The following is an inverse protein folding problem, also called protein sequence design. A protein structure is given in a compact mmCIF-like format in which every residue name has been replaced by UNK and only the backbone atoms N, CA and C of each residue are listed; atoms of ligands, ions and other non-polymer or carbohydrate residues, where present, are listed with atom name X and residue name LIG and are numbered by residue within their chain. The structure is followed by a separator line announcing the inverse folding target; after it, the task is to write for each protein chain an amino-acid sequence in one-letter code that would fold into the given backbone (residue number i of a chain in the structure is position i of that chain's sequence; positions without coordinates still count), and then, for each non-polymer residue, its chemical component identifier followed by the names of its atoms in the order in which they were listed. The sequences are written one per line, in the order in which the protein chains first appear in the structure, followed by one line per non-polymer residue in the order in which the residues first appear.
data_IF_856520216215
#
_entry.id   IF_856520216215
#
_cell.length_a   1.000
_cell.length_b   1.000
_cell.length_c   1.000
_cell.angle_alpha   90.00
_cell.angle_beta   90.00
_cell.angle_gamma   90.00
#
_symmetry.space_group_name_H-M   'P 1'
#
loop_
_entity.id
_entity.type
_entity.pdbx_description
1 polymer ?
#
# COMPACT_ATOMS: atom_id res chain seq x y z
N UNK A 1 45.67 26.20 22.07
CA UNK A 1 45.46 25.15 21.87
C UNK A 1 44.45 24.93 21.77
N UNK A 2 43.55 24.41 21.18
CA UNK A 2 42.41 23.87 20.46
C UNK A 2 42.43 22.73 20.21
N UNK A 3 42.27 21.54 21.66
CA UNK A 3 42.04 20.30 21.31
C UNK A 3 40.36 19.50 20.75
N UNK A 4 40.56 19.28 19.23
CA UNK A 4 39.88 18.42 18.20
C UNK A 4 39.99 17.46 18.93
N UNK A 5 39.24 16.51 19.73
CA UNK A 5 38.33 15.85 20.31
C UNK A 5 38.03 15.34 19.16
N UNK A 6 38.53 14.18 18.38
CA UNK A 6 38.21 13.19 17.59
C UNK A 6 36.84 12.65 18.19
N UNK A 7 35.84 13.06 17.64
CA UNK A 7 34.28 12.51 18.01
C UNK A 7 34.18 11.25 17.48
N UNK A 8 34.24 10.72 18.02
CA UNK A 8 33.92 9.07 17.12
C UNK A 8 32.58 9.32 16.69
N UNK A 9 32.42 8.95 15.78
CA UNK A 9 31.33 8.91 14.28
C UNK A 9 30.20 7.99 15.14
N UNK A 10 29.29 7.98 15.47
CA UNK A 10 28.11 6.93 16.24
C UNK A 10 27.91 5.68 15.29
N UNK A 11 28.46 5.16 15.50
CA UNK A 11 28.41 3.68 14.94
C UNK A 11 26.79 3.08 14.16
N UNK A 12 26.73 3.13 13.13
CA UNK A 12 24.85 2.99 12.31
C UNK A 12 24.68 1.63 13.52
N UNK A 13 23.66 1.93 14.19
CA UNK A 13 23.07 0.75 14.71
C UNK A 13 21.70 0.89 13.97
N UNK A 14 21.61 -0.80 13.22
CA UNK A 14 20.65 -1.26 12.74
C UNK A 14 19.16 -1.58 13.21
N UNK A 15 18.01 -1.14 12.44
CA UNK A 15 17.06 -1.60 13.64
C UNK A 15 16.17 -2.57 12.68
N UNK A 16 15.21 -3.16 13.72
CA UNK A 16 14.66 -4.10 13.01
C UNK A 16 13.83 -3.82 11.25
N UNK A 17 13.28 -2.43 10.99
CA UNK A 17 12.83 -1.56 10.41
C UNK A 17 13.86 -1.53 8.84
N UNK A 18 14.54 -1.63 9.54
CA UNK A 18 16.33 -1.30 8.24
C UNK A 18 16.16 -2.51 7.63
N UNK A 19 16.36 -3.79 8.19
CA UNK A 19 16.41 -4.84 7.92
C UNK A 19 14.63 -5.53 6.55
N UNK A 20 14.04 -5.33 7.64
CA UNK A 20 12.42 -5.07 6.80
C UNK A 20 12.28 -4.24 5.93
N UNK A 21 12.79 -3.14 5.96
CA UNK A 21 12.89 -2.07 4.43
C UNK A 21 13.56 -3.04 3.20
N UNK A 22 15.18 -3.33 3.91
CA UNK A 22 15.84 -4.44 2.79
C UNK A 22 14.77 -5.31 1.95
N UNK A 23 14.36 -6.16 2.84
CA UNK A 23 13.48 -7.65 2.52
C UNK A 23 12.43 -6.96 1.50
N UNK A 24 11.81 -5.62 1.73
CA UNK A 24 10.89 -4.75 1.11
C UNK A 24 11.55 -4.83 -0.58
N UNK A 25 12.70 -4.20 -0.64
CA UNK A 25 13.04 -4.04 -1.46
C UNK A 25 13.26 -5.06 -3.19
N UNK A 26 14.06 -5.95 -2.02
CA UNK A 26 14.58 -7.24 -2.52
C UNK A 26 12.99 -8.11 -2.89
N UNK A 27 12.15 -8.10 -1.99
CA UNK A 27 10.71 -8.76 -2.66
C UNK A 27 10.42 -8.20 -3.91
N UNK A 28 10.21 -7.13 -3.75
CA UNK A 28 9.93 -6.10 -5.11
C UNK A 28 10.02 -6.28 -6.01
N UNK A 29 11.63 -5.97 -6.00
CA UNK A 29 12.18 -6.45 -7.29
C UNK A 29 12.56 -7.88 -7.64
N UNK A 30 12.03 -8.90 -6.77
CA UNK A 30 11.87 -10.00 -7.57
C UNK A 30 10.77 -10.32 -7.77
N UNK A 31 9.50 -9.87 -7.10
CA UNK A 31 8.60 -9.64 -7.94
C UNK A 31 8.04 -9.10 -9.42
N UNK A 32 9.00 -8.11 -9.57
CA UNK A 32 9.17 -7.47 -10.99
C UNK A 32 10.16 -8.21 -11.77
N UNK A 33 10.64 -8.86 -11.71
CA UNK A 33 12.06 -10.00 -11.97
C UNK A 33 10.94 -11.27 -12.48
N UNK A 34 10.31 -11.37 -11.88
CA UNK A 34 9.19 -12.68 -11.74
C UNK A 34 7.81 -12.59 -12.86
N UNK A 35 7.95 -11.43 -12.94
CA UNK A 35 6.35 -10.94 -14.24
C UNK A 35 7.41 -10.68 -15.51
N UNK A 36 8.43 -10.21 -15.22
CA UNK A 36 9.55 -10.13 -16.38
C UNK A 36 9.61 -11.17 -17.21
N UNK A 37 9.80 -11.77 -16.63
CA UNK A 37 10.55 -13.52 -16.60
C UNK A 37 9.24 -14.15 -17.71
N UNK A 38 8.23 -14.35 -16.64
CA UNK A 38 6.85 -14.72 -16.85
C UNK A 38 6.53 -14.19 -18.56
N UNK A 39 6.28 -12.79 -18.99
CA UNK A 39 5.93 -11.97 -20.20
C UNK A 39 6.89 -12.72 -21.13
N UNK A 40 8.04 -12.98 -20.94
CA UNK A 40 9.26 -13.66 -21.79
C UNK A 40 8.62 -15.06 -21.66
N UNK A 41 8.03 -15.82 -21.67
CA UNK A 41 7.69 -16.94 -21.37
C UNK A 41 8.93 -18.04 -21.10
N UNK A 42 9.91 -17.60 -20.19
CA UNK A 42 10.85 -18.01 -19.37
C UNK A 42 10.29 -18.41 -17.90
N UNK A 43 9.31 -18.31 -17.79
CA UNK A 43 8.39 -18.91 -16.29
C UNK A 43 7.13 -19.07 -16.27
N UNK A 44 6.65 -19.87 -15.79
CA UNK A 44 5.16 -20.22 -15.56
C UNK A 44 4.96 -20.23 -13.90
N UNK A 45 4.97 -19.18 -13.10
CA UNK A 45 4.88 -19.45 -12.12
C UNK A 45 3.66 -19.15 -11.61
N UNK A 46 3.39 -17.96 -12.44
CA UNK A 46 1.91 -17.03 -11.87
C UNK A 46 0.99 -17.80 -12.53
N UNK A 47 -0.43 -17.83 -12.10
CA UNK A 47 -1.44 -18.48 -12.20
C UNK A 47 -1.93 -17.31 -13.37
N UNK A 48 -2.76 -18.21 -14.69
CA UNK A 48 -3.32 -17.46 -16.19
C UNK A 48 -4.38 -16.43 -15.37
N UNK A 49 -5.07 -16.60 -14.82
CA UNK A 49 -6.48 -14.98 -14.47
C UNK A 49 -5.33 -14.29 -13.91
N UNK A 50 -4.21 -14.10 -13.52
CA UNK A 50 -3.16 -13.19 -12.71
C UNK A 50 -3.18 -12.63 -13.52
N UNK A 51 -2.22 -13.24 -14.40
CA UNK A 51 -1.45 -12.48 -15.82
C UNK A 51 -1.73 -12.49 -16.63
N UNK A 52 -3.16 -12.82 -17.16
CA UNK A 52 -4.34 -12.31 -18.00
C UNK A 52 -4.51 -10.97 -17.72
N UNK A 53 -5.08 -10.84 -16.67
CA UNK A 53 -5.90 -9.58 -15.94
C UNK A 53 -4.74 -8.33 -14.96
N UNK A 54 -3.59 -9.02 -14.56
CA UNK A 54 -2.92 -7.94 -13.71
C UNK A 54 -3.42 -8.25 -12.37
N UNK A 55 -4.46 -9.31 -11.92
CA UNK A 55 -5.43 -8.82 -10.87
C UNK A 55 -6.15 -10.27 -10.78
N UNK A 56 -6.31 -10.90 -9.47
CA UNK A 56 -7.07 -11.95 -9.50
C UNK A 56 -8.57 -11.37 -9.27
N UNK A 57 -9.47 -11.59 -10.40
CA UNK A 57 -10.51 -11.11 -10.56
C UNK A 57 -11.20 -12.47 -10.66
N UNK A 58 -12.13 -12.55 -9.34
CA UNK A 58 -13.81 -13.53 -9.46
C UNK A 58 -14.91 -12.77 -9.70
N UNK A 59 -15.83 -13.62 -9.96
CA UNK A 59 -17.09 -13.21 -10.38
C UNK A 59 -17.20 -12.39 -11.65
N UNK A 60 -16.07 -12.76 -12.83
CA UNK A 60 -16.04 -12.28 -14.41
C UNK A 60 -17.44 -12.25 -14.54
N UNK A 61 -17.90 -12.89 -14.74
CA UNK A 61 -19.22 -13.21 -15.86
C UNK A 61 -20.29 -12.81 -15.02
N UNK A 62 -20.29 -12.44 -13.39
CA UNK A 62 -21.30 -11.05 -13.05
C UNK A 62 -21.52 -10.18 -13.52
N UNK A 63 -22.81 -9.59 -12.58
CA UNK A 63 -23.03 -7.92 -12.55
C UNK A 63 -21.15 -7.59 -12.17
N UNK A 64 -20.99 -6.01 -12.70
CA UNK A 64 -20.04 -5.52 -12.25
C UNK A 64 -20.25 -5.46 -10.61
N UNK A 65 -21.29 -5.31 -10.02
CA UNK A 65 -21.52 -4.56 -8.54
C UNK A 65 -21.18 -5.83 -7.29
N UNK A 66 -20.81 -6.94 -8.31
CA UNK A 66 -20.26 -8.26 -7.57
C UNK A 66 -19.08 -8.86 -7.98
N UNK A 67 -18.42 -8.13 -9.15
CA UNK A 67 -17.03 -8.92 -9.37
C UNK A 67 -16.36 -8.12 -8.06
N UNK A 68 -15.24 -8.84 -8.13
CA UNK A 68 -14.06 -8.85 -6.99
C UNK A 68 -13.42 -7.31 -6.93
N UNK A 69 -13.46 -6.87 -7.54
CA UNK A 69 -12.96 -4.76 -7.97
C UNK A 69 -14.07 -4.34 -7.06
N UNK A 70 -15.45 -4.42 -7.05
CA UNK A 70 -16.81 -3.95 -6.65
C UNK A 70 -16.91 -4.61 -4.77
N UNK A 71 -16.49 -5.56 -4.63
CA UNK A 71 -16.48 -6.16 -3.72
C UNK A 71 -15.23 -5.46 -2.82
N UNK A 72 -13.78 -5.15 -3.72
CA UNK A 72 -12.81 -4.18 -2.66
C UNK A 72 -13.29 -3.02 -2.46
N UNK A 73 -13.82 -2.57 -3.35
CA UNK A 73 -14.22 -0.73 -2.97
C UNK A 73 -15.24 -1.01 -1.38
N UNK A 74 -16.38 -1.91 -1.56
CA UNK A 74 -17.21 -2.16 -0.21
C UNK A 74 -16.47 -2.04 0.94
N UNK A 75 -15.02 -3.18 0.58
CA UNK A 75 -14.78 -3.63 1.89
C UNK A 75 -13.52 -2.91 2.08
N UNK A 76 -12.83 -2.09 1.49
CA UNK A 76 -12.10 -0.66 1.53
C UNK A 76 -12.84 0.50 2.40
N UNK A 77 -14.18 0.82 1.65
CA UNK A 77 -14.89 1.81 2.25
C UNK A 77 -15.42 1.52 3.50
N UNK A 78 -16.11 0.30 3.95
CA UNK A 78 -15.95 -0.18 5.36
C UNK A 78 -14.93 -0.40 6.52
N UNK A 79 -13.68 -0.43 6.20
CA UNK A 79 -12.35 -0.82 6.33
C UNK A 79 -12.46 0.62 6.83
N UNK A 80 -11.84 1.32 6.15
CA UNK A 80 -11.54 2.96 6.07
C UNK A 80 -12.47 3.69 7.05
N UNK A 81 -13.63 3.52 7.47
CA UNK A 81 -14.45 4.01 7.99
C UNK A 81 -14.69 3.44 9.98
N UNK A 82 -14.25 1.89 9.41
CA UNK A 82 -13.72 1.32 10.49
C UNK A 82 -12.27 1.82 11.53
N UNK A 83 -11.57 2.05 10.62
CA UNK A 83 -10.14 2.65 10.92
C UNK A 83 -10.04 3.98 11.54
N UNK A 84 -10.87 4.89 10.69
CA UNK A 84 -11.65 6.27 11.14
C UNK A 84 -12.28 6.38 12.80
N UNK A 85 -13.14 5.39 12.74
CA UNK A 85 -13.80 5.13 13.77
C UNK A 85 -12.76 5.12 15.03
N UNK A 86 -11.97 4.06 14.80
CA UNK A 86 -10.71 3.29 15.67
C UNK A 86 -9.94 4.63 16.22
N UNK A 87 -9.58 5.42 15.51
CA UNK A 87 -8.64 6.53 15.50
C UNK A 87 -8.95 6.94 16.45
N UNK A 88 -10.44 8.56 16.08
CA UNK A 88 -11.29 8.95 16.61
C UNK A 88 -11.37 8.29 18.00
N UNK A 89 -11.94 6.87 18.01
CA UNK A 89 -12.16 6.44 19.63
C UNK A 89 -10.67 6.71 20.47
N UNK A 90 -9.78 6.11 19.97
CA UNK A 90 -8.15 5.77 20.91
C UNK A 90 -8.42 7.23 21.42
N UNK A 91 -8.32 8.45 20.12
CA UNK A 91 -7.49 9.36 20.48
C UNK A 91 -8.69 9.87 21.84
N UNK A 92 -10.07 10.08 22.10
CA UNK A 92 -11.06 10.85 22.66
C UNK A 92 -11.68 10.30 23.79
N UNK A 93 -11.36 8.75 23.80
CA UNK A 93 -11.68 7.26 24.80
C UNK A 93 -10.55 7.04 25.55
N UNK A 94 -9.32 7.04 25.06
CA UNK A 94 -7.73 6.41 25.43
C UNK A 94 -6.92 7.19 25.43
N UNK A 95 -6.98 8.75 25.54
CA UNK A 95 -6.17 10.15 25.37
C UNK A 95 -4.65 9.64 24.56
N UNK A 96 -5.15 8.59 23.32
CA UNK A 96 -3.93 8.20 22.83
C UNK A 96 -3.61 9.29 21.98
N UNK A 97 -2.39 10.00 21.91
CA UNK A 97 -1.54 10.98 20.77
C UNK A 97 -1.41 10.37 19.46
N UNK A 98 -2.16 12.02 19.16
CA UNK A 98 -2.11 12.34 18.18
C UNK A 98 -0.93 11.23 16.90
N UNK A 99 0.43 11.51 17.43
CA UNK A 99 1.31 10.71 16.62
C UNK A 99 1.44 9.34 16.27
N UNK A 100 0.79 8.74 17.18
CA UNK A 100 0.68 7.21 17.22
C UNK A 100 -0.29 6.82 16.48
N UNK A 101 -1.60 7.79 16.12
CA UNK A 101 -2.94 7.35 15.40
C UNK A 101 -2.40 7.77 14.09
N UNK A 102 -2.12 8.52 13.80
CA UNK A 102 -1.91 9.57 12.76
C UNK A 102 -1.59 8.38 11.31
N UNK A 103 -0.32 7.69 11.63
CA UNK A 103 -0.67 6.72 10.53
C UNK A 103 -1.83 5.64 10.09
N UNK A 104 -2.31 5.52 11.42
CA UNK A 104 -3.66 4.67 10.94
C UNK A 104 -5.00 5.62 9.91
N UNK A 105 -5.04 6.96 10.60
CA UNK A 105 -5.95 7.88 9.90
C UNK A 105 -5.15 7.96 8.11
N UNK A 106 -3.94 8.53 8.06
CA UNK A 106 -3.54 8.56 6.35
C UNK A 106 -3.98 6.93 5.99
N UNK A 107 -3.68 6.38 6.29
CA UNK A 107 -4.02 4.55 5.71
C UNK A 107 -5.86 4.53 5.40
N UNK A 108 -6.30 4.92 6.31
CA UNK A 108 -7.62 5.06 6.08
C UNK A 108 -8.41 5.59 4.97
N UNK A 109 -8.02 7.34 4.77
CA UNK A 109 -7.89 7.86 3.92
C UNK A 109 -7.36 7.58 2.38
N UNK A 110 -6.30 6.72 2.51
CA UNK A 110 -4.71 6.65 1.01
C UNK A 110 -6.15 4.82 0.91
N UNK A 111 -6.72 4.21 1.63
CA UNK A 111 -7.66 2.93 1.76
C UNK A 111 -9.05 3.49 0.56
N UNK A 112 -9.51 4.08 0.90
CA UNK A 112 -11.06 4.82 0.72
C UNK A 112 -10.45 5.10 -0.55
N UNK A 113 -9.32 6.06 -1.31
CA UNK A 113 -8.83 6.33 -2.40
C UNK A 113 -8.91 5.41 -2.95
N UNK A 114 -8.02 4.31 -2.71
CA UNK A 114 -7.95 2.95 -3.32
C UNK A 114 -9.07 2.01 -3.81
N UNK A 115 -9.81 2.37 -3.15
CA UNK A 115 -11.67 1.76 -3.39
C UNK A 115 -12.31 2.86 -4.14
N UNK A 116 -11.94 3.90 -4.60
CA UNK A 116 -12.47 4.67 -5.41
C UNK A 116 -11.74 4.04 -6.88
N UNK A 117 -10.57 3.63 -6.50
CA UNK A 117 -10.24 3.19 -7.63
C UNK A 117 -10.30 1.61 -8.50
N UNK A 118 -10.62 0.92 -7.32
CA UNK A 118 -11.60 -0.17 -7.77
C UNK A 118 -13.34 -0.19 -7.91
N UNK A 119 -13.26 1.08 -7.52
CA UNK A 119 -14.98 1.35 -8.05
C UNK A 119 -14.76 1.51 -9.93
N UNK A 120 -13.88 2.17 -10.49
CA UNK A 120 -13.60 2.86 -11.52
C UNK A 120 -13.04 1.33 -12.37
N UNK A 121 -12.21 0.46 -11.46
CA UNK A 121 -12.23 -0.47 -12.61
C UNK A 121 -13.23 -1.43 -13.11
N UNK A 122 -14.12 -1.62 -11.78
CA UNK A 122 -15.59 -2.62 -11.59
C UNK A 122 -16.57 -2.25 -12.78
N UNK A 123 -16.44 -0.63 -13.06
CA UNK A 123 -17.32 -0.07 -13.78
C UNK A 123 -16.52 -0.20 -15.68
N UNK A 124 -15.68 -0.68 -15.40
CA UNK A 124 -14.89 -0.33 -16.81
C UNK A 124 -14.13 -1.54 -16.66
N UNK A 125 -14.45 -3.01 -16.46
CA UNK A 125 -14.29 -3.96 -17.22
C UNK A 125 -15.02 -4.94 -17.29
N UNK A 126 -16.36 -4.60 -17.04
CA UNK A 126 -17.28 -5.26 -17.05
C UNK A 126 -17.71 -6.10 -18.45
N UNK A 127 -16.65 -6.43 -19.73
CA UNK A 127 -16.74 -7.36 -20.49
C UNK A 127 -15.50 -8.20 -21.00
N UNK A 128 -15.89 -9.23 -21.16
CA UNK A 128 -15.17 -10.66 -20.43
C UNK A 128 -13.69 -10.34 -20.68
N UNK A 129 -13.49 -9.56 -21.73
CA UNK A 129 -11.96 -9.19 -22.48
C UNK A 129 -11.09 -7.61 -22.06
N UNK A 130 -12.24 -7.15 -20.60
CA UNK A 130 -11.73 -5.24 -20.54
C UNK A 130 -10.66 -5.42 -19.00
N UNK A 131 -10.83 -6.23 -18.48
CA UNK A 131 -9.98 -6.15 -17.06
C UNK A 131 -8.36 -5.08 -17.33
N UNK A 132 -7.97 -6.04 -18.36
CA UNK A 132 -6.25 -6.16 -18.47
C UNK A 132 -6.40 -4.49 -19.75
N UNK A 133 -7.15 -4.31 -19.74
CA UNK A 133 -7.27 -3.06 -21.12
C UNK A 133 -8.11 -1.68 -20.41
N UNK A 134 -8.50 -1.52 -18.95
CA UNK A 134 -9.27 -0.47 -18.74
C UNK A 134 -8.72 1.00 -19.17
N UNK A 135 -7.59 1.14 -19.28
CA UNK A 135 -7.13 3.06 -19.36
C UNK A 135 -7.32 2.58 -20.88
N UNK A 136 -6.87 1.77 -21.38
CA UNK A 136 -6.58 1.72 -23.26
C UNK A 136 -7.78 1.98 -24.10
N UNK A 137 -9.14 1.75 -23.81
CA UNK A 137 -10.24 1.64 -24.16
C UNK A 137 -10.79 2.94 -23.78
N UNK A 138 -10.38 3.55 -22.97
CA UNK A 138 -10.81 4.96 -23.01
C UNK A 138 -10.31 6.05 -24.35
N UNK A 139 -11.14 6.53 -24.94
CA UNK A 139 -10.74 7.76 -25.32
C UNK A 139 -9.62 9.22 -24.87
N UNK A 140 -9.33 10.20 -25.51
CA UNK A 140 -8.64 11.02 -25.07
C UNK A 140 -9.01 11.40 -23.83
N UNK A 141 -10.48 12.08 -23.73
CA UNK A 141 -11.33 12.46 -22.50
C UNK A 141 -11.02 11.84 -21.81
N UNK A 142 -11.81 10.45 -21.78
CA UNK A 142 -11.69 9.23 -20.89
C UNK A 142 -10.62 9.28 -20.21
N UNK A 143 -9.06 9.72 -20.86
CA UNK A 143 -7.73 9.11 -20.18
C UNK A 143 -7.80 10.73 -19.36
N UNK A 144 -8.43 11.66 -19.84
CA UNK A 144 -8.00 12.68 -18.73
C UNK A 144 -8.95 12.66 -17.91
N UNK A 145 -10.12 12.52 -18.00
CA UNK A 145 -10.69 12.66 -16.39
C UNK A 145 -10.76 11.36 -15.71
N UNK A 146 -10.21 9.74 -15.98
CA UNK A 146 -9.32 9.10 -15.43
C UNK A 146 -7.77 9.98 -14.56
N UNK A 147 -7.11 10.47 -15.41
CA UNK A 147 -5.72 11.05 -15.37
C UNK A 147 -6.29 11.95 -13.61
N UNK A 148 -7.70 12.50 -13.76
CA UNK A 148 -7.88 13.74 -12.90
C UNK A 148 -8.18 12.92 -11.56
N UNK A 149 -9.09 12.23 -11.79
CA UNK A 149 -9.76 11.52 -10.77
C UNK A 149 -8.95 10.44 -10.03
N UNK A 150 -7.68 9.94 -10.63
CA UNK A 150 -6.68 9.25 -9.68
C UNK A 150 -5.75 9.91 -9.21
N UNK A 151 -5.36 11.59 -10.06
CA UNK A 151 -4.27 11.92 -9.27
C UNK A 151 -4.09 12.43 -8.02
N UNK A 152 -5.57 12.41 -6.71
CA UNK A 152 -5.34 12.63 -5.60
C UNK A 152 -4.96 11.46 -5.07
N UNK A 153 -5.31 10.34 -5.37
CA UNK A 153 -4.70 8.56 -4.83
C UNK A 153 -3.50 8.70 -5.23
N UNK A 154 -2.71 9.02 -5.76
CA UNK A 154 -1.28 9.17 -6.04
C UNK A 154 -0.91 10.47 -4.95
N UNK A 155 -1.13 11.06 -4.77
CA UNK A 155 -0.90 12.30 -4.24
C UNK A 155 -0.91 11.96 -2.78
N UNK A 156 -2.03 10.90 -2.58
CA UNK A 156 -1.76 10.09 -1.43
C UNK A 156 -0.90 9.76 -0.69
N UNK A 157 -0.34 8.62 -1.79
CA UNK A 157 0.70 7.56 -1.68
C UNK A 157 1.91 8.84 -1.82
N UNK A 158 2.08 9.23 -2.64
CA UNK A 158 3.28 9.52 -2.91
C UNK A 158 3.50 11.40 -1.67
N UNK A 159 2.10 11.46 -0.52
CA UNK A 159 2.70 11.95 0.02
C UNK A 159 3.40 11.99 1.79
N UNK A 160 4.08 12.77 2.28
CA UNK A 160 4.75 12.16 3.49
C UNK A 160 5.33 13.72 4.10
N UNK A 161 5.19 13.28 5.75
CA UNK A 161 5.26 14.89 6.64
C UNK A 161 6.20 15.45 6.07
N UNK A 162 7.89 14.79 5.66
CA UNK A 162 9.48 15.33 5.19
C UNK A 162 9.13 15.78 3.94
N UNK A 163 8.70 15.23 3.33
CA UNK A 163 8.54 15.81 1.99
C UNK A 163 7.63 16.64 1.20
N UNK A 164 8.45 17.78 0.62
CA UNK A 164 8.08 18.69 0.22
C UNK A 164 6.10 18.76 -0.77
N UNK A 165 5.52 19.97 -0.44
CA UNK A 165 4.07 19.43 -1.16
C UNK A 165 4.38 19.53 -2.83
N UNK A 166 5.18 20.32 -3.52
CA UNK A 166 5.84 20.42 -4.67
C UNK A 166 6.07 18.95 -5.38
N UNK A 167 7.46 18.28 -4.12
CA UNK A 167 7.76 16.94 -4.82
C UNK A 167 6.67 15.88 -4.64
N UNK A 168 5.95 16.04 -4.08
CA UNK A 168 4.43 14.99 -3.63
C UNK A 168 4.02 15.52 -5.06
N UNK A 169 3.60 16.24 -5.39
CA UNK A 169 2.90 16.51 -6.80
C UNK A 169 4.03 15.66 -7.76
N UNK A 170 4.73 16.49 -7.99
CA UNK A 170 5.74 15.44 -9.40
C UNK A 170 5.74 14.08 -9.10
N UNK A 171 6.02 13.63 -7.80
CA UNK A 171 5.92 11.84 -8.38
C UNK A 171 4.49 11.14 -7.88
N UNK A 172 3.21 12.03 -8.23
CA UNK A 172 2.23 11.91 -8.36
C UNK A 172 1.69 11.96 -9.28
N UNK A 173 2.36 13.15 -9.93
CA UNK A 173 1.75 13.87 -11.84
C UNK A 173 2.76 12.52 -12.23
N UNK A 174 3.64 12.31 -11.98
CA UNK A 174 4.97 11.08 -12.77
C UNK A 174 3.91 9.67 -13.13
N UNK A 175 3.92 9.41 -11.55
CA UNK A 175 3.36 7.88 -11.45
C UNK A 175 1.79 7.85 -11.89
N UNK A 176 1.18 8.63 -11.79
CA UNK A 176 -0.10 8.68 -12.30
C UNK A 176 -0.25 8.69 -14.02
N UNK A 177 1.05 9.58 -14.85
CA UNK A 177 0.93 9.74 -16.00
C UNK A 177 1.50 8.53 -16.38
N UNK A 178 2.31 8.02 -16.31
CA UNK A 178 2.97 6.18 -16.07
C UNK A 178 1.32 5.51 -16.57
N UNK A 179 0.50 5.46 -15.09
CA UNK A 179 -0.52 4.76 -15.03
C UNK A 179 -1.19 4.66 -16.17
N UNK A 180 -2.02 5.72 -16.66
CA UNK A 180 -3.03 6.40 -17.70
C UNK A 180 -2.68 6.34 -19.04
N UNK A 181 -1.13 6.45 -19.00
CA UNK A 181 -0.87 6.90 -20.54
C UNK A 181 0.37 5.74 -21.01
N UNK A 182 1.13 5.04 -20.40
CA UNK A 182 2.26 4.44 -20.56
C UNK A 182 2.60 2.86 -20.33
N UNK A 183 1.83 2.85 -19.55
CA UNK A 183 1.50 1.22 -18.42
C UNK A 183 0.77 0.90 -18.85
N UNK A 184 1.00 -0.34 -19.52
CA UNK A 184 -0.07 -1.59 -20.00
C UNK A 184 -1.46 -1.55 -18.28
N UNK A 185 -2.70 -1.68 -18.26
CA UNK A 185 -3.03 -2.37 -17.42
C UNK A 185 -2.70 -3.50 -16.64
N UNK A 186 -2.76 -4.38 -17.34
CA UNK A 186 -2.19 -5.69 -16.78
C UNK A 186 -1.09 -5.51 -15.89
N UNK A 187 0.20 -4.48 -15.88
CA UNK A 187 1.06 -4.00 -15.30
C UNK A 187 0.90 -3.35 -14.11
N UNK A 188 -0.60 -2.77 -13.94
CA UNK A 188 -1.04 -1.62 -13.13
C UNK A 188 -0.64 -2.15 -11.53
N UNK A 189 -1.39 -2.75 -11.22
CA UNK A 189 -1.05 -3.51 -10.26
C UNK A 189 0.66 -3.76 -9.63
N UNK A 190 1.77 -4.15 -10.40
CA UNK A 190 2.93 -4.20 -10.37
C UNK A 190 3.80 -2.73 -10.29
N UNK A 191 3.27 -1.84 -11.02
CA UNK A 191 3.44 -0.48 -11.13
C UNK A 191 2.92 -0.08 -9.51
N UNK A 192 1.79 0.04 -9.05
CA UNK A 192 1.49 0.29 -7.52
C UNK A 192 2.46 0.21 -6.76
N UNK A 193 2.30 -1.34 -6.79
CA UNK A 193 3.23 -1.98 -5.81
C UNK A 193 4.60 -1.93 -5.74
N UNK A 194 5.43 -1.46 -6.58
CA UNK A 194 6.87 -0.33 -7.30
C UNK A 194 6.34 0.65 -6.75
N UNK A 195 5.84 1.48 -7.27
CA UNK A 195 5.97 2.85 -6.99
C UNK A 195 5.42 3.51 -5.53
N UNK A 196 4.61 2.22 -4.85
CA UNK A 196 4.52 2.66 -3.19
C UNK A 196 5.79 1.90 -2.24
N UNK A 197 6.01 1.01 -2.32
CA UNK A 197 6.64 -0.04 -1.57
C UNK A 197 8.04 0.52 -1.96
N UNK A 198 8.91 0.86 -2.69
CA UNK A 198 9.79 0.77 -3.13
C UNK A 198 10.09 2.40 -2.52
N UNK A 199 9.77 3.50 -3.11
CA UNK A 199 9.41 4.87 -2.62
C UNK A 199 9.36 4.70 -1.35
N UNK A 200 8.54 4.07 -0.29
CA UNK A 200 8.22 3.74 0.80
C UNK A 200 9.94 3.65 1.51
N UNK A 201 10.36 2.31 1.09
CA UNK A 201 11.41 1.64 1.80
C UNK A 201 12.44 2.87 1.36
N UNK A 202 12.78 3.39 0.30
CA UNK A 202 14.43 3.96 0.28
C UNK A 202 14.12 5.41 0.89
N UNK A 203 12.92 5.91 0.83
CA UNK A 203 12.95 6.87 1.33
C UNK A 203 13.37 6.95 3.35
N UNK A 204 12.43 5.65 3.82
CA UNK A 204 12.48 5.56 4.81
C UNK A 204 14.09 4.73 5.36
N UNK A 205 14.63 4.32 4.74
CA UNK A 205 16.09 4.02 4.81
C UNK A 205 16.94 5.46 5.09
N UNK A 206 16.58 6.28 4.04
CA UNK A 206 17.25 7.65 4.18
C UNK A 206 17.81 8.15 5.13
N UNK A 207 16.42 7.83 5.91
CA UNK A 207 15.48 8.72 7.39
C UNK A 207 16.98 8.68 8.06
N UNK A 208 17.10 9.76 8.85
CA UNK A 208 18.17 9.80 10.26
C UNK A 208 18.06 9.19 11.21
N UNK A 209 19.08 8.56 11.89
CA UNK A 209 18.79 7.15 12.97
C UNK A 209 17.51 7.83 13.87
N UNK A 210 17.52 9.06 14.58
CA UNK A 210 16.84 9.77 15.73
C UNK A 210 15.47 9.80 15.32
N UNK A 211 15.01 9.52 13.88
CA UNK A 211 13.89 9.42 13.59
C UNK A 211 13.06 8.45 13.26
N UNK A 212 13.89 7.77 13.14
CA UNK A 212 13.38 5.91 13.48
C UNK A 212 13.36 5.96 14.59
N UNK A 213 11.64 5.20 14.86
CA UNK A 213 11.14 4.94 15.98
C UNK A 213 11.08 3.77 16.20
N UNK A 214 10.00 3.23 17.08
CA UNK A 214 8.77 2.47 17.27
C UNK A 214 8.06 1.64 16.33
N UNK A 215 7.36 3.10 15.62
CA UNK A 215 6.23 3.30 14.51
C UNK A 215 7.06 2.84 13.03
N UNK A 216 8.14 3.21 12.76
CA UNK A 216 8.98 2.72 11.62
C UNK A 216 9.82 0.99 11.96
N UNK A 217 9.50 0.60 12.91
CA UNK A 217 9.54 -0.79 12.72
C UNK A 217 8.59 -1.61 12.78
N UNK A 218 7.46 -1.14 13.24
CA UNK A 218 6.42 -2.01 13.23
C UNK A 218 5.57 -1.49 12.11
N UNK A 219 5.78 -0.24 11.03
CA UNK A 219 5.00 -0.13 10.09
C UNK A 219 5.91 -1.22 9.24
N UNK A 220 7.58 -1.42 9.11
CA UNK A 220 8.47 -1.99 8.31
C UNK A 220 7.60 -3.71 8.35
N UNK A 221 7.84 -4.40 9.07
CA UNK A 221 7.20 -5.76 9.58
C UNK A 221 5.91 -5.98 9.61
N UNK A 222 5.19 -5.20 10.19
CA UNK A 222 3.87 -5.54 9.64
C UNK A 222 3.09 -5.09 9.03
N UNK A 223 3.32 -4.43 8.06
CA UNK A 223 2.60 -3.43 6.56
C UNK A 223 3.38 -4.00 5.44
N UNK A 224 4.62 -3.84 5.30
CA UNK A 224 5.31 -3.98 4.24
C UNK A 224 5.64 -5.07 3.55
N UNK A 225 5.91 -5.87 4.79
CA UNK A 225 6.58 -7.40 4.13
C UNK A 225 5.17 -8.21 3.80
N UNK A 226 4.13 -8.29 4.53
CA UNK A 226 3.03 -9.28 4.19
C UNK A 226 2.16 -8.30 3.00
N UNK A 227 1.98 -7.22 3.04
CA UNK A 227 1.53 -6.50 1.84
C UNK A 227 2.46 -7.36 0.23
N UNK A 228 4.03 -7.60 0.49
CA UNK A 228 4.30 -8.38 -0.53
C UNK A 228 4.35 -9.22 -1.10
N UNK A 229 4.32 -10.43 0.68
CA UNK A 229 4.20 -11.67 0.36
C UNK A 229 2.38 -12.02 -0.08
N UNK A 230 1.27 -10.87 0.35
CA UNK A 230 -0.26 -11.09 -0.19
C UNK A 230 0.21 -10.92 -1.68
N UNK A 231 0.91 -10.17 -2.02
CA UNK A 231 1.14 -9.89 -3.42
C UNK A 231 1.33 -11.06 -4.24
N UNK A 232 2.67 -11.58 -4.04
CA UNK A 232 2.85 -13.06 -4.45
C UNK A 232 1.86 -14.13 -4.15
N UNK A 233 1.13 -13.95 -2.52
CA UNK A 233 -0.06 -14.77 -2.68
C UNK A 233 -1.36 -14.99 -3.50
N UNK A 234 -1.39 -13.48 -4.12
CA UNK A 234 -2.89 -13.46 -5.18
C UNK A 234 -2.17 -14.34 -6.58
N UNK A 235 -0.90 -13.64 -7.16
CA UNK A 235 -0.43 -13.77 -8.26
C UNK A 235 -0.03 -15.09 -8.15
N UNK A 236 0.27 -16.06 -7.06
CA UNK A 236 0.53 -17.87 -7.21
C UNK A 236 -0.78 -18.88 -7.04
N UNK A 237 -1.78 -18.03 -6.19
CA UNK A 237 -3.02 -18.54 -5.86
C UNK A 237 -4.45 -18.34 -6.13
N UNK A 238 -4.14 -17.30 -6.85
CA UNK A 238 -5.93 -16.74 -7.67
C UNK A 238 -6.45 -18.05 -7.97
N UNK A 239 -6.29 -18.84 -9.37
CA UNK A 239 -7.17 -19.59 -9.94
C UNK A 239 -7.34 -20.93 -9.29
N UNK A 240 -6.58 -21.34 -7.91
CA UNK A 240 -6.64 -22.24 -7.33
C UNK A 240 -7.67 -22.39 -5.87
N UNK A 241 -7.53 -21.08 -5.40
CA UNK A 241 -8.45 -20.47 -4.28
C UNK A 241 -8.97 -19.19 -4.03
N UNK A 242 -7.95 -18.27 -4.25
CA UNK A 242 -8.24 -16.53 -3.93
C UNK A 242 -9.38 -16.39 -4.78
N UNK A 243 -9.70 -16.48 -5.94
CA UNK A 243 -10.69 -16.11 -7.16
C UNK A 243 -12.48 -16.58 -5.96
N UNK A 244 -12.71 -18.03 -5.70
CA UNK A 244 -13.80 -17.91 -5.28
C UNK A 244 -14.09 -17.09 -3.44
N UNK A 245 -13.08 -16.68 -3.48
CA UNK A 245 -12.68 -16.15 -1.88
C UNK A 245 -12.53 -14.51 -2.35
N UNK A 246 -13.21 -13.99 -3.04
CA UNK A 246 -13.27 -12.55 -3.72
C UNK A 246 -12.17 -12.18 -4.28
N UNK A 247 -11.71 -12.87 -4.64
CA UNK A 247 -10.26 -12.37 -5.56
C UNK A 247 -9.30 -11.31 -4.97
N UNK A 248 -9.17 -10.15 -5.79
CA UNK A 248 -8.07 -9.13 -5.14
C UNK A 248 -8.54 -8.80 -3.83
N UNK A 249 -9.86 -8.61 -3.31
CA UNK A 249 -10.57 -8.24 -1.82
C UNK A 249 -9.42 -9.07 -1.04
N UNK A 250 -8.84 -10.41 -1.08
CA UNK A 250 -8.22 -10.84 -0.23
C UNK A 250 -6.90 -9.91 -0.02
N UNK A 251 -6.25 -9.26 -0.91
CA UNK A 251 -5.35 -8.65 -0.79
C UNK A 251 -4.93 -7.57 -0.51
N UNK A 252 -6.20 -6.83 -0.77
CA UNK A 252 -6.26 -5.30 0.03
C UNK A 252 -7.08 -5.37 1.25
N UNK A 253 -7.69 -6.45 2.04
CA UNK A 253 -7.74 -6.23 3.65
C UNK A 253 -6.53 -6.83 3.97
N UNK A 254 -5.21 -7.52 3.32
CA UNK A 254 -4.41 -7.68 4.72
C UNK A 254 -3.97 -6.06 4.84
N UNK A 255 -3.96 -5.16 4.03
CA UNK A 255 -3.18 -3.68 4.10
C UNK A 255 -4.15 -3.27 5.77
N UNK A 256 -5.70 -2.77 6.03
CA UNK A 256 -5.80 -2.68 7.10
C UNK A 256 -6.43 -3.66 8.55
N UNK A 257 -6.15 -5.10 8.18
CA UNK A 257 -6.00 -6.26 8.75
C UNK A 257 -4.27 -5.77 9.74
N UNK A 258 -3.72 -5.53 8.82
CA UNK A 258 -2.48 -5.36 9.68
C UNK A 258 -2.24 -3.70 10.68
N UNK A 259 -2.63 -3.22 10.01
CA UNK A 259 -2.97 -1.50 10.70
C UNK A 259 -4.19 -2.27 11.94
N UNK A 260 -4.82 -2.82 12.03
CA UNK A 260 -5.78 -3.33 13.66
C UNK A 260 -4.58 -4.04 14.17
N UNK A 261 -3.85 -4.82 13.76
CA UNK A 261 -2.98 -5.56 14.99
C UNK A 261 -1.70 -4.05 15.44
N UNK A 262 -1.08 -3.36 14.51
CA UNK A 262 -0.78 -2.11 14.58
C UNK A 262 -1.17 -1.54 15.97
N UNK A 263 -3.01 -0.68 15.93
CA UNK A 263 -3.55 -0.39 16.97
C UNK A 263 -3.47 -1.02 17.80
N UNK A 264 -3.69 -2.34 17.88
CA UNK A 264 -4.05 -3.15 19.35
C UNK A 264 -2.43 -3.15 19.90
N UNK A 265 -1.63 -3.06 19.25
CA UNK A 265 0.11 -2.82 19.66
C UNK A 265 -0.06 -1.81 20.45
N UNK A 266 0.19 -0.23 19.80
CA UNK A 266 -0.03 0.79 20.32
C UNK A 266 -1.13 1.00 21.41
N UNK A 267 -2.26 0.73 21.81
CA UNK A 267 -3.26 0.47 23.02
C UNK A 267 -2.71 -0.23 24.13
N UNK A 268 -2.28 -1.55 23.46
CA UNK A 268 -1.65 -1.92 24.83
C UNK A 268 -0.33 -1.27 25.40
N UNK A 269 0.17 -0.62 24.67
CA UNK A 269 1.51 0.24 25.35
C UNK A 269 1.10 1.43 25.79
N UNK A 270 0.13 2.02 25.25
CA UNK A 270 -0.41 3.79 25.88
C UNK A 270 -0.48 3.09 27.42
N UNK A 271 -1.46 2.44 27.30
CA UNK A 271 -1.70 1.84 29.07
C UNK A 271 -0.30 1.86 30.13
N UNK A 272 0.33 1.77 29.44
CA UNK A 272 2.01 0.94 29.96
C UNK A 272 2.48 2.45 30.67
N UNK A 273 2.60 3.71 29.55
CA UNK A 273 3.28 4.69 29.48
C UNK A 273 2.43 5.72 30.37
N UNK A 274 1.56 5.58 30.30
CA UNK A 274 0.50 6.66 31.15
C UNK A 274 0.59 5.95 32.66
N UNK A 275 0.56 4.66 33.49
CA UNK A 275 0.71 4.05 34.60
C UNK A 275 2.15 4.15 35.02
N UNK A 276 3.16 4.50 34.21
CA UNK A 276 4.34 4.44 34.50
C UNK A 276 4.78 6.05 34.70
N UNK A 277 4.22 6.70 33.93
CA UNK A 277 4.00 8.36 34.49
C UNK A 277 3.45 9.03 35.78
N UNK A 278 1.95 8.24 35.92
CA UNK A 278 1.44 8.36 37.29
C UNK A 278 2.37 8.08 38.25
N UNK A 279 2.88 6.83 38.25
CA UNK A 279 3.92 6.34 39.72
C UNK A 279 4.80 6.75 39.61
N UNK A 280 5.70 7.80 38.44
CA UNK A 280 6.48 8.75 38.78
C UNK A 280 6.42 10.13 39.04
N UNK A 281 5.29 10.42 39.54
CA UNK A 281 4.05 11.56 40.10
C UNK A 281 4.04 11.60 42.17
#
# INVERSE_FOLDING_TARGET
MSSTLGGLRPSIQWRAGDIAKCITIVLSLAFFACIVEHEKGRMHLFSESYIDAGFCIGNRELSWTVQSHAISFYADAAMAMLMVGLVYWGHQRRGMRWEALSPMFKNALTLLGHGCGHLFLAINTQRDDAAAKAFERLGPRGKVAAFVALLPVWYGFMSDSKRSRAKTLVFAVFHNALQVYVVPTRFFFTHVLMGVLLNSAFRKLAMPPHQKDLYYDLEACLVDIPILLAAFGEALFCDNYLIHWGGHVWFDMVVPAKFMVYFAIVLCRSDSYERAHEKSK
#
